data_IF_129908415038
#
_entry.id   IF_129908415038
#
_cell.length_a   1.000
_cell.length_b   1.000
_cell.length_c   1.000
_cell.angle_alpha   90.00
_cell.angle_beta   90.00
_cell.angle_gamma   90.00
#
_symmetry.space_group_name_H-M   'P 1'
#
loop_
_entity.id
_entity.type
_entity.pdbx_description
1 polymer ?
#
# COMPACT_ATOMS: atom_id res chain seq x y z
N UNK A 1 -33.32 14.06 -6.98
CA UNK A 1 -34.60 13.35 -6.95
C UNK A 1 -34.02 12.45 -5.27
N UNK A 2 -34.87 13.21 -4.18
CA UNK A 2 -34.73 12.66 -2.99
C UNK A 2 -35.35 11.54 -3.29
N UNK A 3 -35.04 10.10 -3.23
CA UNK A 3 -35.41 9.16 -2.80
C UNK A 3 -36.49 9.55 -1.54
N UNK A 4 -37.13 8.13 -0.92
CA UNK A 4 -37.84 7.83 0.03
C UNK A 4 -37.20 7.46 0.76
N UNK A 5 -36.99 8.22 2.27
CA UNK A 5 -36.24 7.50 3.32
C UNK A 5 -37.23 6.64 4.23
N UNK A 6 -36.94 5.62 4.22
CA UNK A 6 -37.59 4.69 5.05
C UNK A 6 -36.64 4.42 6.55
N UNK A 7 -37.45 4.27 7.47
CA UNK A 7 -36.46 3.58 8.92
C UNK A 7 -35.85 2.48 9.02
N UNK A 8 -35.18 2.16 9.58
CA UNK A 8 -35.13 0.75 9.99
C UNK A 8 -35.65 -0.24 10.59
N UNK A 9 -36.97 0.19 11.16
CA UNK A 9 -37.56 -0.54 11.75
C UNK A 9 -38.71 -1.10 10.63
N UNK A 10 -39.47 0.14 9.76
CA UNK A 10 -39.96 -0.33 8.96
C UNK A 10 -39.58 -1.28 8.00
N UNK A 11 -38.33 -1.08 7.51
CA UNK A 11 -37.36 -2.13 6.72
C UNK A 11 -37.37 -3.42 7.31
N UNK A 12 -37.17 -3.35 8.51
CA UNK A 12 -37.37 -4.85 9.74
C UNK A 12 -38.77 -5.24 9.53
N UNK A 13 -39.95 -5.02 9.72
CA UNK A 13 -40.91 -5.67 9.54
C UNK A 13 -41.40 -5.90 7.84
N UNK A 14 -40.84 -4.84 7.05
CA UNK A 14 -41.12 -5.29 5.20
C UNK A 14 -40.71 -6.58 5.26
N UNK A 15 -39.35 -6.77 5.83
CA UNK A 15 -38.46 -7.88 5.81
C UNK A 15 -39.47 -9.31 6.26
N UNK A 16 -39.65 -9.14 7.19
CA UNK A 16 -40.81 -10.32 8.09
C UNK A 16 -41.89 -10.40 7.76
N UNK A 17 -42.73 -9.54 6.96
CA UNK A 17 -43.39 -10.01 6.22
C UNK A 17 -43.30 -10.80 4.95
N UNK A 18 -42.03 -11.12 4.38
CA UNK A 18 -41.83 -12.05 3.15
C UNK A 18 -41.05 -13.30 4.10
N UNK A 19 -40.37 -13.25 4.99
CA UNK A 19 -39.13 -13.82 5.59
C UNK A 19 -40.63 -15.28 6.54
N UNK A 20 -41.20 -14.76 7.30
CA UNK A 20 -41.52 -15.05 8.70
C UNK A 20 -43.51 -15.34 8.00
N UNK A 21 -43.82 -14.42 7.28
CA UNK A 21 -45.00 -14.60 7.27
C UNK A 21 -45.71 -15.00 5.60
N UNK A 22 -45.00 -15.32 4.89
CA UNK A 22 -44.95 -16.41 3.47
C UNK A 22 -45.37 -15.40 2.77
N UNK A 23 -45.34 -14.20 2.30
CA UNK A 23 -46.22 -13.47 1.47
C UNK A 23 -45.25 -12.65 0.48
N UNK A 24 -45.79 -12.84 -0.68
CA UNK A 24 -44.87 -12.50 -2.01
C UNK A 24 -44.14 -11.35 -1.92
N UNK A 25 -42.93 -10.95 -2.71
CA UNK A 25 -42.73 -9.65 -2.28
C UNK A 25 -43.04 -8.63 -3.37
N UNK A 26 -43.81 -9.35 -4.38
CA UNK A 26 -44.92 -8.84 -5.20
C UNK A 26 -45.76 -7.71 -4.39
N UNK A 27 -46.58 -8.96 -3.82
CA UNK A 27 -47.47 -8.25 -2.48
C UNK A 27 -47.62 -7.15 -1.59
N UNK A 28 -46.06 -7.43 -1.10
CA UNK A 28 -45.80 -6.57 -0.19
C UNK A 28 -45.31 -5.36 -0.46
N UNK A 29 -44.55 -5.34 -1.59
CA UNK A 29 -44.31 -3.88 -2.13
C UNK A 29 -45.03 -3.19 -2.84
N UNK A 30 -46.24 -3.87 -3.24
CA UNK A 30 -47.80 -3.25 -4.07
C UNK A 30 -48.49 -2.61 -2.74
N UNK A 31 -48.68 -3.41 -1.41
CA UNK A 31 -49.29 -2.89 -0.67
C UNK A 31 -48.42 -1.37 0.37
N UNK A 32 -46.93 -1.85 0.17
CA UNK A 32 -46.09 -0.76 1.23
C UNK A 32 -45.76 0.67 -0.01
N UNK A 33 -46.21 0.57 -1.01
CA UNK A 33 -45.92 1.28 -2.06
C UNK A 33 -44.60 1.65 -2.64
N UNK A 34 -43.69 0.50 -2.67
CA UNK A 34 -42.61 0.67 -2.73
C UNK A 34 -42.08 -0.28 -3.63
N UNK A 35 -40.50 -0.38 -4.31
CA UNK A 35 -40.11 -1.34 -5.07
C UNK A 35 -40.24 -2.75 -4.83
N UNK A 36 -40.22 -3.82 -5.47
CA UNK A 36 -39.77 -5.27 -5.35
C UNK A 36 -38.51 -5.29 -5.10
N UNK A 37 -37.65 -4.37 -5.76
CA UNK A 37 -36.02 -4.15 -5.84
C UNK A 37 -35.49 -3.91 -4.74
N UNK A 38 -36.21 -2.55 -3.56
CA UNK A 38 -36.49 -2.66 -2.60
C UNK A 38 -36.68 -3.31 -1.28
N UNK A 39 -37.61 -4.22 -1.36
CA UNK A 39 -38.07 -5.66 -0.48
C UNK A 39 -36.49 -6.46 -0.66
N UNK A 40 -36.77 -7.19 -2.02
CA UNK A 40 -35.27 -7.66 -1.89
C UNK A 40 -33.87 -7.05 -1.19
N UNK A 41 -33.30 -6.56 -1.61
CA UNK A 41 -32.84 -5.91 -0.57
C UNK A 41 -32.63 -5.40 1.00
N UNK A 42 -33.42 -4.71 1.50
CA UNK A 42 -34.05 -5.23 2.22
C UNK A 42 -33.92 -6.99 3.46
N UNK A 43 -34.91 -7.82 2.51
CA UNK A 43 -34.74 -9.25 2.80
C UNK A 43 -33.14 -9.38 3.26
N UNK A 44 -32.48 -8.97 1.70
CA UNK A 44 -31.00 -9.77 1.70
C UNK A 44 -29.95 -9.08 3.34
N UNK A 45 -30.44 -7.79 3.50
CA UNK A 45 -29.74 -7.19 4.54
C UNK A 45 -30.06 -7.82 5.94
N UNK A 46 -31.44 -8.26 6.00
CA UNK A 46 -32.71 -8.26 7.47
C UNK A 46 -32.15 -10.02 7.78
N UNK A 47 -31.83 -10.75 7.01
CA UNK A 47 -31.91 -11.97 6.81
C UNK A 47 -30.53 -12.60 7.59
N UNK A 48 -29.47 -11.86 7.55
CA UNK A 48 -28.32 -12.37 7.98
C UNK A 48 -28.71 -12.38 9.27
N UNK A 49 -28.04 -13.54 10.48
CA UNK A 49 -27.70 -13.51 11.39
C UNK A 49 -27.75 -12.23 12.55
N UNK A 50 -28.17 -11.61 13.38
CA UNK A 50 -27.64 -10.26 13.83
C UNK A 50 -25.97 -10.39 14.13
N UNK A 51 -25.82 -11.62 14.68
CA UNK A 51 -24.24 -11.80 14.97
C UNK A 51 -23.18 -11.55 14.00
N UNK A 52 -23.45 -12.03 12.67
CA UNK A 52 -23.19 -11.75 11.53
C UNK A 52 -22.98 -10.10 10.92
N UNK A 53 -23.70 -9.68 11.10
CA UNK A 53 -24.11 -8.25 10.68
C UNK A 53 -23.30 -7.48 11.84
N UNK A 54 -23.00 -7.66 12.95
CA UNK A 54 -22.22 -7.25 14.00
C UNK A 54 -20.85 -7.09 13.66
N UNK A 55 -20.35 -8.45 13.32
CA UNK A 55 -18.89 -8.43 12.98
C UNK A 55 -18.47 -8.12 11.77
N UNK A 56 -19.40 -7.64 10.72
CA UNK A 56 -19.26 -7.07 9.13
C UNK A 56 -19.16 -5.74 9.28
N UNK A 57 -19.67 -5.15 10.31
CA UNK A 57 -19.61 -3.73 10.71
C UNK A 57 -18.40 -3.66 11.44
N UNK A 58 -18.43 -4.26 12.45
CA UNK A 58 -17.08 -4.38 12.98
C UNK A 58 -15.85 -4.34 12.55
N UNK A 59 -15.51 -5.44 11.25
CA UNK A 59 -14.41 -5.68 10.13
C UNK A 59 -14.58 -4.50 9.40
N UNK A 60 -15.57 -3.66 9.15
CA UNK A 60 -15.77 -2.54 8.51
C UNK A 60 -15.15 -1.29 9.02
N UNK A 61 -15.18 -1.31 10.59
CA UNK A 61 -14.77 -0.09 11.06
C UNK A 61 -13.49 -0.40 11.32
N UNK A 62 -13.08 -1.42 11.61
CA UNK A 62 -11.49 -1.85 11.85
C UNK A 62 -10.97 -1.57 10.62
N UNK A 63 -11.27 -2.08 9.55
CA UNK A 63 -10.87 -1.60 7.85
C UNK A 63 -10.89 0.07 7.65
N UNK A 64 -11.19 0.84 8.18
CA UNK A 64 -12.00 2.26 7.97
C UNK A 64 -10.49 2.46 8.93
N UNK A 65 -10.22 1.95 9.89
CA UNK A 65 -9.12 2.77 11.41
C UNK A 65 -7.83 2.39 11.16
N UNK A 66 -7.55 1.00 10.25
CA UNK A 66 -6.67 0.23 9.82
C UNK A 66 -5.66 1.50 8.62
N UNK A 67 -7.22 1.41 7.59
CA UNK A 67 -6.51 2.52 6.70
C UNK A 67 -6.04 3.77 6.98
N UNK A 68 -6.72 4.21 7.89
CA UNK A 68 -6.37 6.05 8.70
C UNK A 68 -5.10 5.70 9.15
N UNK A 69 -4.72 4.68 10.04
CA UNK A 69 -3.35 4.43 10.70
C UNK A 69 -2.82 4.05 9.31
N UNK A 70 -2.60 3.36 8.59
CA UNK A 70 -1.71 3.09 7.38
C UNK A 70 -1.83 4.78 6.99
N UNK A 71 -2.40 5.63 6.31
CA UNK A 71 -2.84 6.70 5.81
C UNK A 71 -1.73 8.00 6.67
N UNK A 72 -2.15 7.46 8.24
CA UNK A 72 -0.82 8.48 8.92
C UNK A 72 -0.03 8.22 9.39
N UNK A 73 0.52 6.63 8.83
CA UNK A 73 2.06 6.43 9.24
C UNK A 73 2.42 7.20 7.85
N UNK A 74 2.18 6.82 6.90
CA UNK A 74 2.61 7.07 5.12
C UNK A 74 2.78 8.72 5.22
N UNK A 75 1.93 9.55 5.79
CA UNK A 75 2.24 10.91 6.18
C UNK A 75 3.14 11.09 7.52
N UNK A 76 3.66 10.42 8.35
CA UNK A 76 4.07 11.04 9.05
C UNK A 76 6.00 10.22 8.36
N UNK A 77 6.29 9.65 7.66
CA UNK A 77 7.44 9.18 7.02
C UNK A 77 7.56 10.34 5.52
N UNK A 78 6.22 10.93 5.13
CA UNK A 78 6.34 11.93 4.31
C UNK A 78 6.63 13.43 4.83
N UNK A 79 6.41 13.34 6.74
CA UNK A 79 6.37 14.85 6.87
C UNK A 79 7.57 14.94 7.74
N UNK A 80 8.73 13.73 7.97
CA UNK A 80 10.28 14.20 8.55
C UNK A 80 10.88 15.19 7.54
N UNK A 81 10.83 16.63 7.90
CA UNK A 81 11.50 17.39 7.58
C UNK A 81 12.26 18.26 6.63
N UNK A 82 12.45 17.20 5.93
CA UNK A 82 13.45 16.82 4.35
C UNK A 82 12.28 17.08 3.52
N UNK A 83 12.59 17.78 2.47
CA UNK A 83 11.56 17.91 1.22
C UNK A 83 12.44 17.21 0.52
N UNK A 84 12.26 15.46 0.88
CA UNK A 84 12.74 14.31 -0.10
C UNK A 84 11.19 13.40 0.86
N UNK A 85 10.32 13.48 -0.14
CA UNK A 85 9.49 12.49 -0.36
C UNK A 85 9.49 11.40 -0.58
N UNK A 86 9.10 10.15 0.36
CA UNK A 86 8.72 8.68 -0.01
C UNK A 86 8.33 8.60 -1.24
N UNK A 87 8.95 7.84 -1.84
CA UNK A 87 8.78 6.88 -3.32
C UNK A 87 8.58 5.19 -2.95
N UNK A 88 7.18 5.12 -2.99
CA UNK A 88 7.49 3.88 -2.97
C UNK A 88 7.44 2.77 -4.49
N UNK A 89 8.30 1.51 -4.73
CA UNK A 89 7.99 1.11 -6.24
C UNK A 89 6.62 0.26 -6.01
N UNK A 90 6.06 0.74 -7.40
CA UNK A 90 4.47 0.33 -7.66
C UNK A 90 4.70 -0.74 -7.67
N UNK A 91 3.24 -1.33 -7.13
CA UNK A 91 3.08 -2.91 -7.07
C UNK A 91 3.22 -3.61 -8.48
N UNK A 92 3.94 -4.30 -8.86
CA UNK A 92 4.13 -5.38 -9.88
C UNK A 92 5.23 -5.12 -10.79
N UNK A 93 6.17 -3.66 -10.05
CA UNK A 93 7.19 -3.47 -10.48
C UNK A 93 8.64 -3.62 -9.99
N UNK A 94 8.90 -5.01 -10.22
CA UNK A 94 10.06 -5.60 -8.88
C UNK A 94 11.67 -5.25 -9.74
N UNK A 95 11.51 -5.38 -11.30
CA UNK A 95 12.75 -4.95 -12.01
C UNK A 95 13.21 -3.72 -11.35
N UNK A 96 12.59 -2.79 -10.84
CA UNK A 96 13.06 -1.17 -10.19
C UNK A 96 14.35 -1.53 -8.77
N UNK A 97 14.18 -2.68 -8.36
CA UNK A 97 14.80 -3.25 -7.05
C UNK A 97 16.56 -4.11 -7.57
N UNK A 98 16.40 -4.10 -8.64
CA UNK A 98 17.41 -5.20 -9.19
C UNK A 98 19.02 -4.30 -8.90
N UNK A 99 18.98 -2.51 -9.08
CA UNK A 99 20.39 -2.29 -8.71
C UNK A 99 20.48 -2.42 -7.01
N UNK A 100 19.68 -2.08 -6.02
CA UNK A 100 19.74 -2.44 -4.82
C UNK A 100 19.97 -3.53 -4.08
N UNK A 101 19.37 -4.60 -4.77
CA UNK A 101 19.79 -6.07 -4.68
C UNK A 101 21.30 -6.15 -5.10
N UNK A 102 21.31 -5.79 -6.22
CA UNK A 102 22.70 -5.96 -6.88
C UNK A 102 24.12 -5.50 -5.79
N UNK A 103 23.80 -4.05 -5.52
CA UNK A 103 24.61 -3.75 -4.39
C UNK A 103 24.69 -4.35 -2.82
N UNK A 104 23.69 -5.08 -2.52
CA UNK A 104 23.22 -5.41 -1.09
C UNK A 104 24.26 -6.91 -1.24
N UNK A 105 24.03 -7.63 -2.32
CA UNK A 105 24.51 -9.03 -2.50
C UNK A 105 26.22 -8.55 -2.63
N UNK A 106 26.45 -7.86 -3.29
CA UNK A 106 28.47 -7.23 -3.22
C UNK A 106 28.81 -6.90 -2.17
N UNK A 107 27.41 -6.10 -1.60
CA UNK A 107 28.60 -5.78 0.42
C UNK A 107 28.35 -7.30 1.49
N UNK A 108 27.25 -7.71 0.76
CA UNK A 108 27.77 -9.25 1.66
C UNK A 108 28.49 -10.15 1.41
N UNK A 109 28.85 -10.63 0.08
CA UNK A 109 29.83 -11.07 -0.40
C UNK A 109 31.40 -10.87 -0.48
N UNK A 110 31.86 -9.76 -0.32
CA UNK A 110 32.96 -9.20 -0.47
C UNK A 110 33.40 -8.40 0.74
N UNK A 111 32.40 -7.99 2.13
CA UNK A 111 32.78 -7.09 2.98
C UNK A 111 31.97 -8.28 4.48
N UNK A 112 30.75 -8.51 4.28
CA UNK A 112 30.34 -9.23 5.85
C UNK A 112 30.69 -10.18 5.79
N UNK A 113 30.65 -11.11 4.22
CA UNK A 113 30.33 -12.87 4.86
C UNK A 113 32.02 -13.07 5.23
N UNK A 114 32.88 -12.02 4.85
CA UNK A 114 34.25 -12.22 4.91
C UNK A 114 35.07 -11.85 6.48
N UNK A 115 34.79 -11.02 6.60
CA UNK A 115 35.22 -10.28 8.11
C UNK A 115 34.83 -10.80 9.65
N UNK A 116 35.05 -11.00 10.13
CA UNK A 116 34.77 -11.03 11.52
C UNK A 116 34.71 -9.76 12.13
N UNK A 117 33.64 -8.85 12.64
CA UNK A 117 33.86 -7.48 13.55
C UNK A 117 34.13 -7.67 14.76
N UNK A 118 35.01 -7.44 16.01
CA UNK A 118 35.29 -7.82 16.92
C UNK A 118 34.41 -6.54 17.47
N UNK A 119 34.02 -5.35 17.16
CA UNK A 119 33.29 -4.52 17.65
C UNK A 119 32.60 -3.72 16.15
N UNK A 120 31.44 -2.27 16.98
CA UNK A 120 30.28 -1.51 16.11
C UNK A 120 31.72 -1.11 15.40
N UNK A 121 32.45 -0.43 15.96
CA UNK A 121 33.56 1.31 15.41
C UNK A 121 34.54 0.31 14.93
N UNK A 122 35.10 -0.88 14.56
CA UNK A 122 35.49 -1.41 13.36
C UNK A 122 34.72 -1.58 12.21
N UNK A 123 33.88 -2.52 12.49
CA UNK A 123 32.65 -2.38 11.53
C UNK A 123 32.18 -1.22 10.40
N UNK A 124 32.25 -0.32 11.28
CA UNK A 124 31.98 1.32 10.38
C UNK A 124 33.16 1.54 9.58
N UNK A 125 34.73 1.60 10.17
CA UNK A 125 35.46 1.96 9.13
C UNK A 125 35.01 0.68 8.36
N UNK A 126 35.32 -0.47 8.43
CA UNK A 126 35.61 -1.46 7.13
C UNK A 126 34.26 -0.91 6.49
N UNK A 127 33.31 -1.10 6.30
CA UNK A 127 32.05 -0.44 5.61
C UNK A 127 32.20 0.75 5.10
N UNK A 128 32.96 1.68 5.57
CA UNK A 128 33.31 2.90 5.39
C UNK A 128 34.19 3.09 4.09
N UNK A 129 35.28 1.99 4.30
CA UNK A 129 36.28 1.83 3.58
C UNK A 129 35.72 1.52 2.38
N UNK A 130 35.12 0.02 2.32
CA UNK A 130 34.43 -0.84 1.41
C UNK A 130 33.47 0.24 0.56
N UNK A 131 32.74 1.51 0.84
CA UNK A 131 31.77 2.35 0.57
C UNK A 131 32.66 3.14 0.00
N UNK A 132 34.04 3.81 0.13
CA UNK A 132 34.64 4.70 -0.57
C UNK A 132 35.17 3.87 -1.96
N UNK A 133 35.73 2.83 -1.68
CA UNK A 133 36.27 1.79 -2.51
C UNK A 133 35.31 1.29 -3.93
N UNK A 134 33.95 0.95 -3.41
CA UNK A 134 33.21 0.65 -4.15
C UNK A 134 32.51 1.93 -5.28
N UNK A 135 32.26 3.33 -4.49
CA UNK A 135 32.20 4.43 -5.36
C UNK A 135 33.12 5.01 -6.40
N UNK A 136 34.04 4.98 -5.84
CA UNK A 136 35.24 5.94 -6.10
C UNK A 136 36.13 5.36 -7.41
N UNK A 137 36.38 4.29 -6.86
CA UNK A 137 37.45 3.00 -7.88
C UNK A 137 36.39 1.92 -8.61
N UNK A 138 35.49 1.40 -8.13
CA UNK A 138 35.11 0.09 -8.36
C UNK A 138 34.80 0.36 -10.10
N UNK A 139 35.31 -0.32 -10.82
CA UNK A 139 34.32 -0.45 -12.30
C UNK A 139 33.24 -1.56 -12.67
N UNK A 140 32.37 -0.55 -12.87
CA UNK A 140 31.04 -1.25 -13.27
C UNK A 140 30.89 -1.24 -14.82
N UNK A 141 30.17 -2.37 -15.04
CA UNK A 141 29.93 -3.14 -16.69
C UNK A 141 29.07 -1.68 -17.28
N UNK A 142 28.06 -1.66 -16.24
CA UNK A 142 26.71 -0.31 -16.78
C UNK A 142 27.09 0.47 -17.24
N UNK A 143 28.66 0.81 -16.75
CA UNK A 143 29.03 2.87 -16.56
C UNK A 143 29.96 2.03 -17.47
N UNK A 144 30.47 1.52 -18.60
CA UNK A 144 31.48 1.48 -19.63
C UNK A 144 32.86 0.98 -18.55
N UNK A 145 32.94 0.72 -17.56
CA UNK A 145 33.76 0.04 -16.32
C UNK A 145 34.34 1.56 -16.16
N UNK A 146 33.62 2.56 -15.73
CA UNK A 146 33.85 3.72 -14.77
C UNK A 146 33.65 3.45 -13.49
N UNK A 147 34.10 4.12 -12.57
CA UNK A 147 33.46 4.43 -10.95
C UNK A 147 32.38 4.87 -11.24
N UNK A 148 31.02 4.75 -9.97
CA UNK A 148 30.10 5.19 -10.01
C UNK A 148 30.58 6.77 -9.35
N UNK A 149 31.70 7.24 -9.08
CA UNK A 149 31.79 8.79 -8.58
C UNK A 149 32.31 9.73 -10.24
N UNK A 150 32.72 9.15 -10.69
CA UNK A 150 33.75 9.66 -12.36
C UNK A 150 32.11 9.79 -13.01
N UNK A 151 31.45 8.72 -13.06
CA UNK A 151 29.94 8.94 -14.02
C UNK A 151 28.95 10.24 -13.15
N UNK A 152 28.85 10.23 -11.32
CA UNK A 152 28.03 11.40 -11.10
C UNK A 152 29.06 12.91 -11.02
N UNK A 153 30.14 12.32 -11.47
CA UNK A 153 30.41 14.13 -11.62
C UNK A 153 30.25 14.04 -13.13
N UNK A 154 30.62 13.65 -14.35
CA UNK A 154 29.81 13.92 -15.66
C UNK A 154 28.45 14.34 -15.94
N UNK A 155 27.70 13.89 -14.93
CA UNK A 155 26.49 14.67 -14.71
C UNK A 155 26.11 15.51 -14.33
N UNK A 156 26.95 16.08 -13.23
CA UNK A 156 26.94 17.37 -12.80
C UNK A 156 27.70 18.54 -13.66
N UNK A 157 28.84 18.46 -14.72
CA UNK A 157 29.46 18.86 -15.57
C UNK A 157 28.68 19.22 -16.77
N UNK A 158 27.50 18.75 -16.98
CA UNK A 158 26.88 18.60 -18.47
C UNK A 158 25.16 19.12 -17.89
N UNK A 159 24.77 20.24 -18.18
CA UNK A 159 23.50 20.59 -18.45
C UNK A 159 22.37 19.78 -18.66
N UNK A 160 22.96 18.87 -18.95
CA UNK A 160 21.95 17.14 -19.23
C UNK A 160 21.39 16.50 -18.24
N UNK A 161 20.31 17.09 -17.12
CA UNK A 161 19.31 16.45 -17.13
C UNK A 161 17.91 16.42 -18.38
N UNK A 162 18.47 15.47 -18.75
CA UNK A 162 17.58 14.91 -20.01
C UNK A 162 16.11 14.37 -19.52
N UNK A 163 14.95 14.94 -19.84
CA UNK A 163 13.76 14.53 -19.06
C UNK A 163 13.24 13.29 -19.78
N UNK A 164 14.41 12.51 -20.18
CA UNK A 164 13.87 10.64 -20.66
C UNK A 164 14.81 10.23 -19.73
N UNK A 165 15.34 10.50 -18.68
CA UNK A 165 15.55 9.34 -17.43
C UNK A 165 13.98 9.36 -16.29
N UNK A 166 13.07 8.75 -16.99
CA UNK A 166 12.05 8.18 -16.62
C UNK A 166 12.26 7.22 -15.59
N UNK A 167 11.95 7.01 -14.55
CA UNK A 167 11.97 6.37 -13.49
C UNK A 167 12.00 4.86 -13.76
#
# INVERSE_FOLDING_TARGET
>A
MSGKRYTDEFKIEAAKQVTERGHTVADVAQRLGNTTHSLCAWRAKFDKPDVVRQVELDQSAEMRRLKAELKRVTWLCAGCDAAIGLTCIPPGSPWQNGFVESFNGKLRDELLNREWFRSRAEGQVLIERWRRFYNARRPHSAHRYQPRATVRRAWLDSDNIDARLTA
#
